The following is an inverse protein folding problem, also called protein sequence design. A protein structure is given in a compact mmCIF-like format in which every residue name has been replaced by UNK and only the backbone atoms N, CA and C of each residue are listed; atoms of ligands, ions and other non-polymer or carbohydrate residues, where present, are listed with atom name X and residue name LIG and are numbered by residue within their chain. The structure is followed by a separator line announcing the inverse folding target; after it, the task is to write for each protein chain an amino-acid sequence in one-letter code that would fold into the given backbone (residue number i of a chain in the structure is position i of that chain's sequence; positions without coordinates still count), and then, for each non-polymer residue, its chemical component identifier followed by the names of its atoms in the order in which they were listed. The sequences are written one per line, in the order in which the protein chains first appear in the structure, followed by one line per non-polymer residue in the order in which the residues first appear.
data_IF_879976300749
#
_entry.id   IF_879976300749
#
_cell.length_a   1.000
_cell.length_b   1.000
_cell.length_c   1.000
_cell.angle_alpha   90.00
_cell.angle_beta   90.00
_cell.angle_gamma   90.00
#
_symmetry.space_group_name_H-M   'P 1'
#
loop_
_entity.id
_entity.type
_entity.pdbx_description
1 polymer ?
#
# COMPACT_ATOMS: atom_id res chain seq x y z
N UNK A 1 7.07 -4.92 18.44
CA UNK A 1 7.90 -4.96 17.20
C UNK A 1 8.95 -4.36 17.72
N UNK A 2 10.21 -4.82 17.25
CA UNK A 2 11.64 -4.77 17.69
C UNK A 2 11.84 -3.61 16.81
N UNK A 3 12.69 -2.36 17.12
CA UNK A 3 13.22 -0.73 16.68
C UNK A 3 13.98 -1.17 15.16
N UNK A 4 14.98 -2.04 15.66
CA UNK A 4 16.05 -2.77 14.62
C UNK A 4 15.16 -3.18 13.43
N UNK A 5 13.83 -3.88 13.79
CA UNK A 5 13.40 -4.23 12.62
C UNK A 5 12.40 -3.00 11.68
N UNK A 6 12.12 -1.98 12.45
CA UNK A 6 11.82 -0.78 11.81
C UNK A 6 12.82 -0.28 11.13
N UNK A 7 13.84 0.06 11.38
CA UNK A 7 14.98 0.54 10.83
C UNK A 7 15.36 -0.40 9.59
N UNK A 8 15.24 -1.40 9.83
CA UNK A 8 15.77 -2.14 8.70
C UNK A 8 14.93 -2.27 7.80
N UNK A 9 13.62 -2.31 7.80
CA UNK A 9 12.69 -1.89 7.12
C UNK A 9 12.54 -0.90 6.22
N UNK A 10 13.29 0.27 7.20
CA UNK A 10 13.09 1.63 6.31
C UNK A 10 14.58 1.70 5.43
N UNK A 11 15.35 1.25 5.72
CA UNK A 11 16.30 1.15 4.70
C UNK A 11 15.87 0.43 3.51
N UNK A 12 15.20 -0.63 3.53
CA UNK A 12 15.13 -1.40 2.71
C UNK A 12 13.99 -0.57 2.15
N UNK A 13 12.72 0.26 2.11
CA UNK A 13 12.32 1.08 1.48
C UNK A 13 12.84 2.14 1.03
N UNK A 14 13.49 2.88 1.31
CA UNK A 14 14.50 3.66 1.01
C UNK A 14 15.17 3.22 -0.60
N UNK A 15 15.35 2.07 -0.29
CA UNK A 15 16.56 1.68 -2.02
C UNK A 15 15.68 1.38 -2.49
N UNK A 16 14.03 0.79 -2.92
CA UNK A 16 13.20 0.59 -3.91
C UNK A 16 11.99 1.51 -4.22
N UNK A 17 11.83 2.67 -3.19
CA UNK A 17 11.00 3.61 -3.14
C UNK A 17 10.64 4.27 -4.48
N UNK A 18 12.17 4.79 -4.66
CA UNK A 18 12.47 5.57 -5.84
C UNK A 18 11.61 5.15 -7.55
N UNK A 19 11.70 3.26 -7.48
CA UNK A 19 11.71 2.60 -8.65
C UNK A 19 10.10 2.18 -8.53
N UNK A 20 9.24 1.82 -7.58
CA UNK A 20 8.10 2.06 -6.86
C UNK A 20 7.19 3.24 -7.76
N UNK A 21 7.76 4.56 -7.07
CA UNK A 21 6.84 5.87 -7.39
C UNK A 21 7.06 6.02 -8.99
N UNK A 22 8.41 5.59 -9.53
CA UNK A 22 8.45 5.73 -10.98
C UNK A 22 8.23 4.57 -11.73
N UNK A 23 6.82 3.84 -11.18
CA UNK A 23 5.88 2.90 -11.80
C UNK A 23 4.60 3.21 -11.55
N UNK A 24 4.51 3.49 -10.79
CA UNK A 24 3.35 4.33 -10.43
C UNK A 24 2.43 5.08 -10.63
N UNK A 25 0.89 4.96 -11.23
CA UNK A 25 0.36 6.13 -11.90
C UNK A 25 0.24 7.19 -10.97
N UNK A 26 -0.06 8.38 -11.56
CA UNK A 26 -0.14 9.62 -10.84
C UNK A 26 -1.78 9.91 -10.40
N UNK A 27 -2.71 8.75 -10.12
CA UNK A 27 -3.81 8.84 -9.58
C UNK A 27 -3.49 8.29 -8.24
N UNK A 28 -2.64 7.44 -8.68
CA UNK A 28 -2.33 6.77 -7.04
C UNK A 28 -1.47 7.41 -6.13
N UNK A 29 -2.03 8.47 -5.01
CA UNK A 29 -1.63 9.78 -4.32
C UNK A 29 -1.36 8.66 -2.74
N UNK A 30 -1.97 8.00 -2.31
CA UNK A 30 -1.52 7.02 -1.45
C UNK A 30 -0.53 6.73 -1.13
N UNK A 31 0.36 7.03 0.13
CA UNK A 31 1.68 6.75 0.30
C UNK A 31 2.95 7.18 -0.33
N UNK A 32 2.60 7.80 -1.03
CA UNK A 32 3.76 8.67 -1.76
C UNK A 32 4.14 10.15 -1.88
N UNK A 33 5.50 10.58 -1.52
CA UNK A 33 6.42 11.79 -1.41
C UNK A 33 5.40 12.68 -2.31
N UNK A 34 4.87 13.80 -1.82
CA UNK A 34 4.76 14.98 -2.68
C UNK A 34 3.46 14.79 -3.61
N UNK A 35 2.30 14.14 -3.35
CA UNK A 35 0.95 13.06 -3.51
C UNK A 35 0.07 13.71 -3.02
N UNK A 36 -1.34 14.53 -2.97
CA UNK A 36 -1.82 15.12 -2.57
C UNK A 36 -3.56 14.53 -2.84
N UNK A 37 -4.40 14.39 -1.72
CA UNK A 37 -5.85 13.98 -1.95
C UNK A 37 -6.87 15.00 -2.25
N UNK A 38 -5.85 15.95 -1.98
CA UNK A 38 -6.36 17.54 -2.42
C UNK A 38 -6.78 17.69 -4.02
N UNK A 39 -5.80 16.98 -4.84
CA UNK A 39 -5.41 17.49 -6.21
C UNK A 39 -6.82 16.44 -6.77
N UNK A 40 -6.98 15.54 -6.40
CA UNK A 40 -8.11 14.28 -6.84
C UNK A 40 -9.19 14.51 -6.44
N UNK A 41 -9.98 15.41 -5.17
CA UNK A 41 -10.92 15.71 -5.06
C UNK A 41 -10.93 17.34 -5.40
N UNK A 42 -10.17 18.31 -5.97
CA UNK A 42 -10.63 19.23 -6.94
C UNK A 42 -10.98 18.70 -8.43
N UNK A 43 -9.95 17.93 -8.82
CA UNK A 43 -10.75 17.00 -10.50
C UNK A 43 -11.85 17.01 -10.17
N UNK A 44 -12.13 15.87 -8.98
CA UNK A 44 -13.74 15.74 -9.26
C UNK A 44 -14.34 16.88 -8.70
N UNK A 45 -14.66 17.61 -8.05
CA UNK A 45 -14.94 18.62 -8.34
C UNK A 45 -15.37 19.40 -9.34
N UNK A 46 -14.15 19.46 -10.16
CA UNK A 46 -14.15 20.55 -11.76
C UNK A 46 -14.62 19.50 -12.68
N UNK A 47 -15.40 18.38 -12.28
CA UNK A 47 -16.05 17.54 -13.39
C UNK A 47 -17.53 17.83 -12.98
N UNK A 48 -17.82 17.52 -11.58
CA UNK A 48 -19.11 17.66 -11.14
C UNK A 48 -19.78 19.13 -11.82
N UNK A 49 -19.10 20.03 -11.25
CA UNK A 49 -19.12 21.64 -11.79
C UNK A 49 -19.69 21.79 -13.45
N UNK A 50 -18.70 21.15 -14.24
CA UNK A 50 -18.99 21.25 -15.73
C UNK A 50 -19.99 20.52 -16.05
N UNK A 51 -20.36 19.24 -15.39
CA UNK A 51 -21.22 18.44 -16.02
C UNK A 51 -22.62 19.00 -15.58
N UNK A 52 -22.81 20.05 -14.26
CA UNK A 52 -23.97 20.68 -13.98
C UNK A 52 -23.59 21.82 -14.99
N UNK A 53 -23.19 22.42 -15.18
CA UNK A 53 -23.54 23.52 -15.99
C UNK A 53 -23.69 23.17 -17.57
N UNK A 54 -23.51 21.85 -18.09
CA UNK A 54 -23.79 21.37 -19.39
C UNK A 54 -25.12 20.50 -19.39
N UNK A 55 -25.59 20.36 -18.37
CA UNK A 55 -26.74 19.51 -17.78
C UNK A 55 -26.56 18.42 -18.49
N UNK A 56 -25.22 17.88 -18.29
CA UNK A 56 -25.09 16.72 -18.01
C UNK A 56 -25.41 15.43 -17.20
N UNK A 57 -25.75 14.30 -17.04
CA UNK A 57 -26.23 13.79 -16.31
C UNK A 57 -24.66 12.70 -16.25
N UNK A 58 -24.18 12.68 -14.64
CA UNK A 58 -23.13 12.05 -14.18
C UNK A 58 -23.27 11.12 -13.32
N UNK A 59 -22.68 9.71 -13.20
CA UNK A 59 -22.67 8.85 -11.96
C UNK A 59 -21.39 8.67 -11.20
N UNK A 60 -21.36 8.81 -9.64
CA UNK A 60 -20.08 8.35 -9.37
C UNK A 60 -19.95 7.43 -8.21
N UNK A 61 -19.25 6.21 -8.58
CA UNK A 61 -19.22 5.26 -7.63
C UNK A 61 -17.56 5.28 -6.58
N UNK A 62 -17.96 5.19 -5.54
CA UNK A 62 -16.68 4.97 -4.38
C UNK A 62 -16.62 3.32 -3.74
N UNK A 63 -15.27 2.92 -3.82
CA UNK A 63 -15.25 1.37 -3.80
C UNK A 63 -14.07 1.69 -2.87
N UNK A 64 -14.40 0.92 -1.79
CA UNK A 64 -13.49 1.27 -0.85
C UNK A 64 -12.87 -0.41 -0.44
N UNK A 65 -12.02 -1.31 -0.14
CA UNK A 65 -11.56 -2.23 0.19
C UNK A 65 -11.70 -2.98 1.67
N UNK A 66 -12.66 -3.92 1.89
CA UNK A 66 -12.71 -4.21 3.57
C UNK A 66 -11.28 -5.16 3.58
N UNK A 67 -10.39 -4.70 5.22
CA UNK A 67 -9.20 -5.00 5.53
C UNK A 67 -7.88 -5.62 4.45
N UNK A 68 -8.21 -4.10 3.50
CA UNK A 68 -7.30 -3.99 2.73
C UNK A 68 -5.75 -4.70 3.16
N UNK A 69 -5.03 -4.69 4.05
CA UNK A 69 -3.56 -5.31 4.66
C UNK A 69 -3.95 -6.88 5.32
N UNK A 70 -4.82 -7.03 5.73
CA UNK A 70 -5.10 -8.28 6.28
C UNK A 70 -5.74 -9.09 5.15
N UNK A 71 -6.34 -8.81 3.91
CA UNK A 71 -7.07 -9.65 3.18
C UNK A 71 -5.63 -10.32 2.33
N UNK A 72 -4.68 -9.61 2.29
CA UNK A 72 -3.79 -9.92 1.42
C UNK A 72 -2.97 -11.10 1.25
N UNK A 73 -3.03 -12.06 0.23
CA UNK A 73 -2.63 -13.20 0.20
C UNK A 73 -0.83 -13.10 -0.26
N UNK A 74 0.31 -13.14 0.55
CA UNK A 74 1.82 -12.68 0.57
C UNK A 74 2.07 -12.85 -0.97
N UNK A 75 2.02 -13.85 -1.32
CA UNK A 75 2.14 -14.38 -3.14
C UNK A 75 2.24 -13.52 -3.75
N UNK A 76 0.88 -12.36 -4.01
CA UNK A 76 0.49 -11.70 -4.92
C UNK A 76 1.46 -10.49 -4.48
N UNK A 77 1.99 -9.94 -3.46
CA UNK A 77 3.02 -9.36 -2.95
C UNK A 77 4.20 -9.04 -3.58
N UNK A 78 4.43 -10.48 -3.84
CA UNK A 78 5.79 -10.77 -4.20
C UNK A 78 5.76 -10.76 -5.75
N UNK A 79 5.04 -11.02 -6.52
CA UNK A 79 4.46 -10.99 -7.56
C UNK A 79 4.29 -9.51 -8.55
N UNK A 80 3.60 -8.51 -7.43
CA UNK A 80 3.52 -7.67 -7.72
C UNK A 80 4.88 -6.87 -7.52
N UNK A 81 5.63 -6.68 -6.56
CA UNK A 81 6.53 -6.30 -6.52
C UNK A 81 7.95 -6.78 -8.25
N UNK A 82 7.71 -7.61 -8.33
CA UNK A 82 8.22 -8.04 -9.36
C UNK A 82 7.99 -7.65 -10.40
N UNK A 83 6.75 -7.43 -10.86
CA UNK A 83 6.46 -6.63 -12.09
C UNK A 83 6.43 -5.15 -12.51
N UNK A 84 6.85 -4.68 -10.94
CA UNK A 84 7.29 -3.39 -10.66
C UNK A 84 8.73 -3.29 -10.81
N UNK A 85 9.15 -4.41 -10.85
CA UNK A 85 10.66 -4.21 -11.41
C UNK A 85 11.17 -4.10 -10.10
N UNK A 86 11.26 -4.24 -8.71
CA UNK A 86 12.09 -4.82 -7.57
C UNK A 86 13.39 -5.97 -7.92
N UNK A 87 14.37 -5.69 -7.59
CA UNK A 87 15.53 -6.60 -7.80
C UNK A 87 15.23 -8.16 -7.15
N UNK A 88 15.39 -8.89 -7.61
CA UNK A 88 14.97 -10.66 -6.70
C UNK A 88 15.58 -10.45 -5.34
N UNK A 89 16.91 -9.63 -5.41
CA UNK A 89 17.32 -9.53 -3.57
C UNK A 89 16.12 -8.78 -2.87
N UNK A 90 16.03 -8.02 -3.15
CA UNK A 90 14.94 -6.95 -2.31
C UNK A 90 13.35 -7.76 -2.06
N UNK A 91 13.18 -9.03 -2.98
CA UNK A 91 11.57 -9.56 -2.57
C UNK A 91 12.06 -10.63 -1.87
N UNK A 92 13.18 -11.28 -1.94
CA UNK A 92 13.56 -12.27 -0.84
C UNK A 92 13.61 -12.18 0.43
N UNK A 93 14.11 -10.33 0.57
CA UNK A 93 14.55 -10.13 1.88
C UNK A 93 13.16 -9.52 2.63
N UNK A 94 12.41 -9.40 1.34
CA UNK A 94 10.82 -8.82 2.62
C UNK A 94 10.59 -10.22 2.74
N UNK A 95 10.22 -11.22 1.45
CA UNK A 95 9.85 -12.57 2.06
C UNK A 95 10.46 -13.04 3.22
N UNK A 96 11.34 -13.30 3.53
CA UNK A 96 11.51 -13.76 4.64
C UNK A 96 11.39 -12.79 6.29
N UNK A 97 11.00 -11.48 5.64
CA UNK A 97 10.83 -10.99 7.43
C UNK A 97 9.21 -11.84 7.15
N UNK A 98 8.04 -12.04 6.20
CA UNK A 98 7.33 -12.59 6.49
C UNK A 98 7.23 -13.80 7.09
N UNK A 99 8.08 -14.67 6.42
CA UNK A 99 7.89 -16.45 6.65
C UNK A 99 8.13 -16.13 8.13
N UNK A 100 9.13 -15.49 8.86
CA UNK A 100 9.45 -16.07 10.32
C UNK A 100 8.88 -14.92 11.51
N UNK A 101 7.69 -14.24 11.18
CA UNK A 101 6.87 -13.76 11.75
C UNK A 101 5.76 -13.89 12.34
N UNK A 102 5.78 -14.58 13.65
CA UNK A 102 4.33 -15.16 14.80
C UNK A 102 3.92 -13.85 15.73
N UNK A 103 3.02 -13.91 15.53
CA UNK A 103 2.30 -12.88 16.35
C UNK A 103 1.58 -13.83 17.89
N UNK A 104 1.58 -13.31 18.74
CA UNK A 104 0.73 -14.14 20.08
C UNK A 104 -0.12 -12.92 20.62
N UNK A 105 -1.24 -13.50 21.14
CA UNK A 105 -2.14 -12.09 21.90
C UNK A 105 -1.91 -12.22 23.49
N UNK A 106 -1.49 -10.67 24.09
CA UNK A 106 -1.09 -10.81 25.42
C UNK A 106 -2.09 -10.50 26.00
N UNK A 107 -3.02 -10.96 27.14
CA UNK A 107 -3.95 -10.18 27.44
C UNK A 107 -3.49 -10.22 29.65
N UNK A 108 -4.56 -10.71 29.85
CA UNK A 108 -3.65 -11.07 31.36
C UNK A 108 -2.36 -12.57 31.59
N UNK A 109 -2.42 -13.10 30.62
CA UNK A 109 -2.10 -14.64 30.34
C UNK A 109 -1.54 -14.37 28.67
N UNK A 110 -0.34 -15.19 28.46
CA UNK A 110 0.20 -15.00 26.95
C UNK A 110 -0.68 -15.93 26.29
N UNK A 111 -0.91 -16.15 25.37
CA UNK A 111 -2.07 -17.05 24.69
C UNK A 111 -1.03 -17.67 23.43
N UNK A 112 -1.96 -18.22 22.59
CA UNK A 112 -0.87 -18.89 21.68
C UNK A 112 -0.22 -18.69 20.25
N UNK A 113 0.51 -18.73 20.04
CA UNK A 113 1.52 -18.50 18.76
C UNK A 113 0.90 -18.46 17.55
N UNK A 114 0.51 -18.10 16.90
CA UNK A 114 -0.26 -17.76 15.19
C UNK A 114 0.98 -17.26 14.50
N UNK A 115 0.97 -17.41 13.17
CA UNK A 115 1.65 -17.05 12.21
C UNK A 115 1.16 -15.61 11.51
N UNK A 116 2.00 -15.09 11.06
CA UNK A 116 2.08 -13.43 10.36
C UNK A 116 1.58 -13.77 8.74
#
# INVERSE_FOLDING_TARGET
MSNLYKIFAKVILKRIERKLDEQQPIEQAGFRRDYSVLDHIHAVRQIIEKDEEYQLVYYIAFVDYSKAFDSLVHTNIWEALKEQGIEQKYIRLIRNVYKTSSACIQLENIGDSFEI
#
